data_IF_848385770305
#
_entry.id   IF_848385770305
#
_cell.length_a   1.000
_cell.length_b   1.000
_cell.length_c   1.000
_cell.angle_alpha   90.00
_cell.angle_beta   90.00
_cell.angle_gamma   90.00
#
_symmetry.space_group_name_H-M   'P 1'
#
loop_
_entity.id
_entity.type
_entity.pdbx_description
1 polymer ?
#
# COMPACT_ATOMS: atom_id res chain seq x y z
N UNK A 1 19.06 40.75 -7.58
CA UNK A 1 19.41 39.96 -9.06
C UNK A 1 18.85 38.68 -8.95
N UNK A 2 18.32 38.03 -9.48
CA UNK A 2 17.18 37.10 -10.06
C UNK A 2 17.79 36.27 -10.02
N UNK A 3 17.08 35.24 -8.81
CA UNK A 3 16.91 33.93 -8.09
C UNK A 3 15.93 33.29 -9.15
N UNK A 4 16.72 32.17 -10.46
CA UNK A 4 16.13 31.09 -11.23
C UNK A 4 15.34 30.42 -10.47
N UNK A 5 13.86 31.00 -10.04
CA UNK A 5 12.47 29.71 -9.50
C UNK A 5 12.57 28.50 -10.74
N UNK A 6 12.89 27.69 -10.96
CA UNK A 6 12.59 26.66 -11.67
C UNK A 6 10.86 26.35 -11.59
N UNK A 7 10.60 26.70 -12.62
CA UNK A 7 8.87 26.81 -12.92
C UNK A 7 8.92 25.17 -12.29
N UNK A 8 7.95 25.01 -11.28
CA UNK A 8 7.26 24.12 -10.71
C UNK A 8 6.72 23.17 -11.88
N UNK A 9 7.60 22.13 -12.57
CA UNK A 9 6.25 21.28 -13.57
C UNK A 9 5.16 20.97 -12.86
N UNK A 10 3.90 21.38 -13.55
CA UNK A 10 2.61 20.76 -12.92
C UNK A 10 2.62 19.31 -13.01
N UNK A 11 1.95 18.92 -11.87
CA UNK A 11 2.06 17.33 -12.17
C UNK A 11 0.31 17.04 -12.26
N UNK A 12 0.50 15.89 -12.69
CA UNK A 12 -0.99 15.28 -13.25
C UNK A 12 -1.05 13.67 -12.23
N UNK A 13 -2.92 14.34 -11.74
CA UNK A 13 -2.75 13.06 -11.08
C UNK A 13 -4.22 12.42 -11.77
N UNK A 14 -4.40 11.34 -11.70
CA UNK A 14 -5.42 9.98 -11.90
C UNK A 14 -5.92 10.54 -10.56
N UNK A 15 -7.39 10.96 -10.69
CA UNK A 15 -8.71 10.49 -9.71
C UNK A 15 -9.31 9.46 -10.02
N UNK A 16 -9.49 8.28 -9.06
CA UNK A 16 -10.14 7.08 -9.64
C UNK A 16 -11.13 6.97 -8.55
N UNK A 17 -12.19 7.74 -8.30
CA UNK A 17 -13.27 7.89 -6.92
C UNK A 17 -13.24 5.85 -6.71
N UNK A 18 -13.97 5.71 -7.31
CA UNK A 18 -14.41 3.89 -7.29
C UNK A 18 -15.78 3.87 -6.89
N UNK A 19 -16.22 3.18 -5.85
CA UNK A 19 -17.53 2.71 -5.34
C UNK A 19 -18.11 3.62 -3.98
N UNK A 20 -18.97 3.75 -3.84
CA UNK A 20 -19.35 4.32 -2.40
C UNK A 20 -18.82 4.90 -1.57
N UNK A 21 -18.43 5.74 -0.86
CA UNK A 21 -17.71 6.83 0.00
C UNK A 21 -15.93 7.16 -1.11
N UNK A 22 -15.85 6.59 -1.63
CA UNK A 22 -14.86 6.95 -2.58
C UNK A 22 -15.49 8.02 -3.72
N UNK A 23 -16.40 8.25 -4.14
CA UNK A 23 -17.09 9.19 -4.47
C UNK A 23 -17.25 10.72 -3.73
N UNK A 24 -17.22 10.59 -2.41
CA UNK A 24 -17.35 11.61 -1.61
C UNK A 24 -15.53 12.15 -1.06
N UNK A 25 -14.99 11.05 -0.54
CA UNK A 25 -13.58 11.61 -0.35
C UNK A 25 -12.62 12.14 -1.34
N UNK A 26 -12.98 11.78 -2.49
CA UNK A 26 -12.08 12.12 -3.81
C UNK A 26 -11.85 13.45 -3.91
N UNK A 27 -13.68 14.01 -4.01
CA UNK A 27 -13.70 15.51 -4.53
C UNK A 27 -13.07 16.64 -3.27
N UNK A 28 -13.14 15.97 -2.12
CA UNK A 28 -13.09 16.54 -0.97
C UNK A 28 -11.39 17.07 -0.82
N UNK A 29 -10.34 15.45 -0.85
CA UNK A 29 -9.07 15.59 -1.25
C UNK A 29 -8.62 16.49 -2.36
N UNK A 30 -9.24 16.33 -3.71
CA UNK A 30 -8.73 17.28 -5.03
C UNK A 30 -9.10 18.62 -4.32
N UNK A 31 -10.19 19.30 -3.77
CA UNK A 31 -10.35 20.46 -2.82
C UNK A 31 -9.36 20.82 -2.37
N UNK A 32 -8.97 20.35 -1.19
CA UNK A 32 -8.09 20.32 0.08
C UNK A 32 -6.33 20.32 -0.92
N UNK A 33 -6.42 19.43 -1.75
CA UNK A 33 -5.22 19.58 -2.47
C UNK A 33 -4.34 20.99 -3.23
N UNK A 34 -5.88 21.43 -4.22
CA UNK A 34 -5.53 22.45 -5.08
C UNK A 34 -5.58 24.18 -3.57
N UNK A 35 -6.16 23.82 -2.56
CA UNK A 35 -5.63 25.32 -1.97
C UNK A 35 -4.69 24.96 -0.97
N UNK A 36 -3.91 24.03 -1.13
CA UNK A 36 -2.81 23.51 0.30
C UNK A 36 -1.44 24.82 -0.53
N UNK A 37 -0.81 25.58 0.23
CA UNK A 37 0.35 26.52 0.14
C UNK A 37 1.23 25.17 -0.09
N UNK A 38 2.29 25.87 -0.85
CA UNK A 38 3.55 25.38 -1.17
C UNK A 38 3.32 23.82 -2.58
N UNK A 39 2.36 23.48 -2.18
CA UNK A 39 2.06 22.42 -3.51
C UNK A 39 2.49 22.71 -4.89
N UNK A 40 2.96 22.30 -5.53
CA UNK A 40 3.15 22.54 -7.22
C UNK A 40 1.47 22.87 -7.64
N UNK A 41 1.82 23.34 -9.30
CA UNK A 41 0.36 23.29 -9.69
C UNK A 41 -0.11 22.02 -9.88
N UNK A 42 -1.39 21.43 -9.97
CA UNK A 42 -1.83 20.35 -9.94
C UNK A 42 -2.69 20.15 -10.93
N UNK A 43 -2.83 19.66 -11.77
CA UNK A 43 -3.94 18.76 -13.19
C UNK A 43 -4.44 17.60 -12.68
N UNK A 44 -5.95 17.62 -12.54
CA UNK A 44 -6.46 16.15 -12.37
C UNK A 44 -6.96 15.81 -13.69
N UNK A 45 -7.18 14.48 -13.60
CA UNK A 45 -7.83 12.79 -15.19
C UNK A 45 -8.44 12.52 -14.36
N UNK A 46 -9.93 12.65 -14.60
CA UNK A 46 -10.41 11.56 -13.77
C UNK A 46 -10.74 9.92 -14.59
N UNK A 47 -10.56 8.99 -13.87
CA UNK A 47 -10.39 7.57 -14.48
C UNK A 47 -11.83 7.00 -13.97
N UNK A 48 -12.00 5.89 -14.53
CA UNK A 48 -12.55 4.55 -13.96
C UNK A 48 -12.49 3.67 -13.93
N UNK A 49 -12.50 3.07 -12.28
CA UNK A 49 -12.74 1.53 -11.51
C UNK A 49 -13.47 1.28 -10.50
N UNK A 50 -13.90 0.19 -10.42
CA UNK A 50 -15.28 -0.11 -9.28
C UNK A 50 -15.57 -1.69 -9.42
N UNK A 51 -16.50 -1.59 -8.81
CA UNK A 51 -17.40 -2.76 -8.75
C UNK A 51 -18.66 -2.51 -9.51
N UNK A 52 -18.96 -1.01 -8.84
CA UNK A 52 -20.04 -0.47 -9.64
C UNK A 52 -20.03 -0.45 -11.34
N UNK A 53 -18.72 -0.02 -11.77
CA UNK A 53 -18.12 -0.03 -12.99
C UNK A 53 -18.60 -1.41 -14.20
N UNK A 54 -17.56 -2.16 -13.23
CA UNK A 54 -18.35 -4.19 -13.50
C UNK A 54 -19.71 -4.34 -13.71
N UNK A 55 -20.05 -3.84 -12.47
CA UNK A 55 -21.77 -4.16 -12.72
C UNK A 55 -22.34 -3.46 -14.33
N UNK A 56 -21.99 -2.59 -14.67
CA UNK A 56 -22.52 -1.62 -15.83
C UNK A 56 -21.94 -2.29 -17.04
N UNK A 57 -20.54 -2.63 -17.17
CA UNK A 57 -19.47 -2.90 -18.48
C UNK A 57 -19.21 -4.17 -18.20
N UNK A 58 -19.72 -5.07 -17.28
CA UNK A 58 -18.28 -6.09 -16.91
C UNK A 58 -17.03 -6.11 -16.72
N UNK A 59 -16.42 -4.83 -16.69
CA UNK A 59 -15.12 -5.03 -16.70
C UNK A 59 -14.92 -3.97 -15.44
N UNK A 60 -13.98 -4.43 -14.49
CA UNK A 60 -13.87 -3.61 -13.23
C UNK A 60 -12.90 -2.49 -12.92
N UNK A 61 -11.42 -2.61 -14.09
CA UNK A 61 -10.78 -2.26 -14.72
C UNK A 61 -10.22 -2.09 -15.87
N UNK A 62 -10.83 -0.87 -16.26
CA UNK A 62 -10.67 -0.54 -18.08
C UNK A 62 -9.19 -0.80 -18.57
N UNK A 63 -8.46 -1.34 -18.95
CA UNK A 63 -7.32 -1.11 -19.35
C UNK A 63 -6.46 0.52 -20.18
N UNK A 64 -7.60 0.93 -20.76
CA UNK A 64 -7.84 2.66 -20.81
C UNK A 64 -7.30 3.03 -19.63
N UNK A 65 -7.82 2.80 -18.59
CA UNK A 65 -7.32 3.73 -16.90
C UNK A 65 -5.97 3.44 -16.71
N UNK A 66 -5.61 1.88 -17.01
CA UNK A 66 -4.37 1.60 -16.52
C UNK A 66 -3.09 2.54 -17.76
N UNK A 67 -3.44 2.77 -18.60
CA UNK A 67 -2.66 3.17 -20.07
C UNK A 67 -2.83 5.06 -19.67
N UNK A 68 -3.78 5.14 -19.40
CA UNK A 68 -3.41 6.86 -18.76
C UNK A 68 -3.38 7.04 -17.81
N UNK A 69 -3.03 6.12 -16.92
CA UNK A 69 -2.12 5.95 -15.58
C UNK A 69 -0.74 6.77 -15.62
N UNK A 70 0.28 5.15 -16.42
CA UNK A 70 1.44 5.35 -17.27
C UNK A 70 1.61 6.42 -17.91
N UNK A 71 0.94 7.08 -19.61
CA UNK A 71 1.49 7.69 -19.99
C UNK A 71 0.81 9.07 -19.81
N UNK A 72 -0.19 9.19 -18.99
CA UNK A 72 -0.16 10.67 -18.24
C UNK A 72 -0.51 11.12 -16.86
N UNK A 73 -0.20 10.46 -16.17
CA UNK A 73 0.11 10.66 -14.86
C UNK A 73 1.28 10.49 -14.14
N UNK A 74 1.38 11.62 -13.19
CA UNK A 74 2.67 11.63 -12.46
C UNK A 74 2.39 11.13 -11.28
N UNK A 75 0.85 10.27 -10.66
CA UNK A 75 0.16 9.74 -8.94
C UNK A 75 -0.73 9.75 -9.71
N UNK A 76 -1.41 9.35 -8.73
CA UNK A 76 -3.01 8.89 -8.87
C UNK A 76 -3.58 8.84 -7.25
N UNK A 77 -5.24 9.67 -7.02
CA UNK A 77 -5.73 9.02 -5.83
C UNK A 77 -6.86 8.07 -6.19
N UNK A 78 -6.51 6.98 -5.25
CA UNK A 78 -7.73 5.97 -5.61
C UNK A 78 -8.70 5.71 -4.19
N UNK A 79 -9.74 5.94 -4.37
CA UNK A 79 -11.02 5.55 -3.19
C UNK A 79 -11.08 4.56 -2.19
N UNK A 80 -11.79 4.16 -2.57
CA UNK A 80 -12.99 3.08 -2.36
C UNK A 80 -12.90 1.92 -3.14
N UNK A 81 -13.29 0.59 -3.18
CA UNK A 81 -14.27 -0.42 -4.06
C UNK A 81 -14.54 -1.42 -3.21
N UNK A 82 -16.04 -1.35 -3.90
CA UNK A 82 -17.33 -2.38 -2.88
C UNK A 82 -16.46 -3.32 -3.68
N UNK A 83 -16.11 -4.80 -2.56
CA UNK A 83 -15.51 -5.84 -3.06
C UNK A 83 -16.57 -7.00 -2.84
N UNK A 84 -17.32 -7.77 -3.73
CA UNK A 84 -18.06 -9.20 -3.25
C UNK A 84 -17.40 -9.48 -2.25
N UNK A 85 -18.04 -10.63 -1.33
CA UNK A 85 -18.46 -11.01 -0.26
C UNK A 85 -18.04 -12.46 -0.60
N UNK A 86 -18.15 -12.77 -1.63
CA UNK A 86 -18.41 -14.15 -2.67
C UNK A 86 -17.47 -13.65 -3.81
N UNK A 87 -16.82 -14.91 -4.48
CA UNK A 87 -16.79 -15.19 -5.82
C UNK A 87 -17.74 -14.60 -7.12
N UNK A 88 -17.50 -13.66 -7.68
CA UNK A 88 -18.06 -13.27 -8.74
C UNK A 88 -17.36 -14.08 -10.17
N UNK A 89 -17.96 -14.38 -10.70
CA UNK A 89 -17.64 -14.75 -12.56
C UNK A 89 -16.91 -13.74 -12.98
N UNK A 90 -15.54 -13.02 -13.60
CA UNK A 90 -15.45 -12.42 -14.17
C UNK A 90 -14.50 -11.32 -13.38
N UNK A 91 -15.19 -10.95 -11.93
CA UNK A 91 -14.65 -9.97 -11.29
C UNK A 91 -13.34 -10.42 -10.59
N UNK A 92 -12.75 -9.34 -10.94
CA UNK A 92 -11.14 -9.02 -10.48
C UNK A 92 -11.17 -7.75 -9.48
N UNK A 93 -10.67 -8.22 -8.33
CA UNK A 93 -10.78 -6.59 -7.80
C UNK A 93 -9.31 -5.37 -8.43
N UNK A 94 -10.26 -4.98 -8.87
CA UNK A 94 -9.38 -3.24 -9.63
C UNK A 94 -8.07 -2.45 -8.91
N UNK A 95 -7.89 -3.02 -7.46
CA UNK A 95 -6.92 -2.21 -6.66
C UNK A 95 -5.61 -3.35 -6.45
N UNK A 96 -5.98 -4.47 -6.63
CA UNK A 96 -5.07 -5.77 -6.70
C UNK A 96 -4.42 -5.63 -8.37
N UNK A 97 -5.67 -5.45 -9.09
CA UNK A 97 -4.74 -5.63 -10.62
C UNK A 97 -3.69 -4.59 -10.82
N UNK A 98 -4.58 -3.25 -10.48
CA UNK A 98 -3.74 -2.06 -10.40
C UNK A 98 -2.27 -1.62 -9.64
N UNK A 99 -2.37 -2.68 -9.00
CA UNK A 99 -0.70 -2.60 -8.39
C UNK A 99 0.54 -3.57 -9.07
N UNK A 100 -0.07 -4.46 -9.65
CA UNK A 100 0.57 -5.53 -10.18
C UNK A 100 0.85 -5.06 -11.74
N UNK A 101 -0.45 -4.14 -12.04
CA UNK A 101 0.10 -3.85 -13.64
C UNK A 101 1.09 -2.32 -13.32
N UNK A 102 1.19 -2.00 -12.28
CA UNK A 102 1.90 -0.62 -12.20
C UNK A 102 3.16 -0.65 -11.20
N UNK A 103 3.16 -2.37 -10.80
CA UNK A 103 4.27 -2.67 -9.96
C UNK A 103 4.97 -1.76 -8.81
N UNK A 104 3.15 -1.10 -8.26
CA UNK A 104 3.22 -1.01 -6.88
C UNK A 104 3.28 -1.61 -5.77
N UNK A 105 4.68 -2.05 -5.75
CA UNK A 105 5.07 -2.95 -4.51
C UNK A 105 5.00 -3.07 -2.77
N UNK A 106 5.35 -1.57 -2.74
CA UNK A 106 5.28 -1.11 -1.23
C UNK A 106 3.57 -0.22 -0.95
N UNK A 107 3.21 -1.27 0.15
CA UNK A 107 1.86 -0.53 0.28
C UNK A 107 2.77 0.22 1.87
N UNK A 108 2.81 1.38 1.77
CA UNK A 108 3.02 2.18 3.15
C UNK A 108 2.04 2.73 3.56
N UNK A 109 1.84 2.60 4.99
CA UNK A 109 0.47 2.99 5.61
C UNK A 109 1.52 3.45 7.23
N UNK A 110 1.29 4.89 7.30
CA UNK A 110 1.64 6.00 8.06
C UNK A 110 0.10 5.47 9.26
N UNK A 111 0.82 5.32 10.73
CA UNK A 111 -0.29 5.39 11.70
C UNK A 111 0.34 6.82 12.68
N UNK A 112 -0.81 7.66 13.01
CA UNK A 112 -0.27 8.74 14.02
C UNK A 112 -1.24 9.04 14.84
N UNK A 113 -0.87 8.27 16.74
CA UNK A 113 -2.08 8.58 17.33
C UNK A 113 -1.91 9.86 17.59
N UNK A 114 -2.80 11.21 17.52
CA UNK A 114 -2.56 12.64 18.03
C UNK A 114 -2.88 12.22 19.62
N UNK A 115 -3.50 11.75 20.28
CA UNK A 115 -3.26 11.58 21.71
C UNK A 115 -2.38 10.68 22.41
N UNK A 116 -2.05 9.80 21.70
CA UNK A 116 -0.64 8.86 22.47
C UNK A 116 0.33 8.80 21.80
N UNK A 117 0.83 10.62 21.14
CA UNK A 117 2.11 10.55 20.20
C UNK A 117 2.58 9.57 19.79
N UNK A 118 1.70 8.44 19.18
CA UNK A 118 2.51 7.49 18.65
C UNK A 118 2.65 7.95 17.53
N UNK A 119 3.92 7.13 16.78
CA UNK A 119 4.16 7.17 15.53
C UNK A 119 4.65 5.72 14.55
N UNK A 120 4.01 4.76 14.05
CA UNK A 120 4.59 3.90 13.07
C UNK A 120 4.25 4.07 11.67
N UNK A 121 4.69 3.65 11.01
CA UNK A 121 5.12 3.57 9.22
C UNK A 121 4.77 2.19 9.24
N UNK A 122 4.01 0.98 8.90
CA UNK A 122 3.73 -0.24 8.38
C UNK A 122 4.49 -0.40 6.61
N UNK A 123 5.34 -0.63 6.48
CA UNK A 123 5.89 -1.00 4.85
C UNK A 123 5.72 -2.24 4.75
N UNK A 124 4.65 -2.86 3.89
CA UNK A 124 4.43 -4.12 3.56
C UNK A 124 4.55 -4.46 1.79
N UNK A 125 5.23 -5.58 1.80
CA UNK A 125 5.45 -6.21 0.56
C UNK A 125 4.25 -6.41 0.24
N UNK A 126 3.75 -6.51 -1.12
CA UNK A 126 2.70 -6.12 -2.20
C UNK A 126 2.15 -7.25 -3.50
N UNK A 127 3.58 -7.62 -3.45
CA UNK A 127 3.51 -8.82 -5.18
C UNK A 127 3.48 -9.94 -4.93
N UNK A 128 3.87 -10.81 -3.73
CA UNK A 128 4.40 -11.95 -3.35
C UNK A 128 4.03 -12.66 -2.20
N UNK A 129 4.03 -13.44 -1.16
CA UNK A 129 3.72 -14.42 0.28
C UNK A 129 2.76 -15.25 -0.37
N UNK A 130 1.76 -15.59 0.30
CA UNK A 130 0.18 -16.28 -0.07
C UNK A 130 -0.38 -15.63 -1.01
N UNK A 131 -0.38 -14.29 -1.52
CA UNK A 131 -0.49 -13.28 -2.54
C UNK A 131 -0.42 -13.97 -4.03
N UNK A 132 0.46 -15.01 -4.37
CA UNK A 132 0.44 -15.39 -5.68
C UNK A 132 -0.84 -16.14 -6.01
N UNK A 133 -1.65 -16.73 -4.84
CA UNK A 133 -2.90 -17.43 -4.92
C UNK A 133 -2.59 -18.69 -5.66
N UNK A 134 -1.72 -19.50 -5.54
CA UNK A 134 -1.48 -20.74 -6.08
C UNK A 134 -1.94 -21.90 -5.10
N UNK A 135 -2.84 -22.25 -5.53
CA UNK A 135 -3.72 -22.94 -3.92
C UNK A 135 -4.05 -24.12 -4.82
N UNK A 136 -4.34 -25.27 -4.29
CA UNK A 136 -4.26 -26.60 -4.83
C UNK A 136 -5.17 -27.66 -3.53
N UNK A 137 -6.68 -28.47 -4.15
CA UNK A 137 -7.30 -29.82 -3.30
C UNK A 137 -7.00 -30.84 -3.81
N UNK A 138 -6.05 -31.73 -2.35
CA UNK A 138 -6.52 -32.99 -3.53
C UNK A 138 -7.19 -34.12 -2.28
N UNK A 139 -7.70 -35.13 -2.89
CA UNK A 139 -8.49 -35.70 -2.08
C UNK A 139 -8.02 -36.99 -1.50
N UNK A 140 -7.16 -37.26 -2.67
CA UNK A 140 -5.72 -38.74 -2.48
C UNK A 140 -4.69 -38.22 -1.70
N UNK A 141 -4.82 -37.42 -0.92
CA UNK A 141 -3.10 -36.98 -0.19
C UNK A 141 -2.21 -38.39 0.78
N UNK A 142 -1.21 -38.13 0.20
CA UNK A 142 -0.58 -39.16 1.11
C UNK A 142 0.11 -38.85 2.75
N UNK A 143 -0.18 -37.75 2.54
CA UNK A 143 -0.24 -37.52 4.38
C UNK A 143 -1.22 -37.04 5.17
N UNK A 144 -2.50 -36.98 4.55
CA UNK A 144 -3.64 -36.97 5.59
C UNK A 144 -4.51 -37.59 4.88
N UNK A 145 -5.96 -38.35 5.59
CA UNK A 145 -7.06 -39.05 5.18
C UNK A 145 -8.01 -37.79 4.85
N UNK A 146 -9.22 -37.77 3.98
CA UNK A 146 -10.00 -36.86 3.23
C UNK A 146 -9.25 -35.47 2.59
N UNK A 147 -10.33 -34.48 2.32
CA UNK A 147 -9.81 -33.23 1.68
C UNK A 147 -8.66 -32.61 2.06
N UNK A 148 -7.52 -32.48 1.49
CA UNK A 148 -6.32 -31.17 1.65
C UNK A 148 -5.98 -30.37 1.01
N UNK A 149 -5.99 -29.15 1.55
CA UNK A 149 -6.10 -27.85 0.72
C UNK A 149 -4.25 -27.84 1.09
N UNK A 150 -3.86 -27.35 0.17
CA UNK A 150 -2.45 -26.92 -0.12
C UNK A 150 -2.54 -25.03 -0.22
N UNK A 151 -1.57 -24.36 -0.39
CA UNK A 151 -0.91 -23.34 -0.58
C UNK A 151 0.24 -22.90 -0.80
N UNK A 152 0.74 -22.37 -1.93
CA UNK A 152 2.17 -22.03 -2.41
C UNK A 152 2.77 -20.30 -1.48
N UNK A 153 3.49 -20.53 -0.88
CA UNK A 153 4.04 -19.14 -0.31
C UNK A 153 5.69 -18.83 -1.06
N UNK A 154 5.23 -17.69 -2.16
CA UNK A 154 6.87 -17.31 -2.72
C UNK A 154 6.97 -15.98 -1.46
N UNK A 155 8.65 -16.54 -1.61
CA UNK A 155 8.93 -15.47 -1.05
C UNK A 155 10.76 -15.21 -2.27
N UNK A 156 10.74 -14.14 -2.69
CA UNK A 156 11.71 -13.87 -3.19
C UNK A 156 12.60 -13.14 -2.51
N UNK A 157 14.51 -12.97 -3.20
CA UNK A 157 15.11 -11.94 -2.64
C UNK A 157 14.98 -10.63 -2.59
N UNK A 158 14.54 -10.52 -4.21
CA UNK A 158 14.54 -9.18 -5.09
C UNK A 158 13.11 -8.52 -4.64
N UNK A 159 11.89 -9.06 -4.32
CA UNK A 159 11.21 -8.45 -3.25
C UNK A 159 11.30 -8.14 -1.95
N UNK A 160 11.98 -8.72 -1.36
CA UNK A 160 12.28 -8.83 0.21
C UNK A 160 13.38 -7.44 0.18
N UNK A 161 14.21 -7.85 -0.88
CA UNK A 161 15.67 -6.55 -0.66
C UNK A 161 14.76 -5.36 -0.71
N UNK A 162 14.06 -5.28 -1.84
CA UNK A 162 13.47 -3.63 -2.31
C UNK A 162 12.73 -3.16 -1.41
N UNK A 163 11.65 -3.90 -0.63
CA UNK A 163 10.95 -3.44 0.43
C UNK A 163 11.35 -3.15 1.47
N UNK A 164 13.24 -3.77 1.89
CA UNK A 164 13.62 -3.44 3.12
C UNK A 164 14.44 -1.98 2.63
N UNK A 165 15.02 -1.98 1.71
CA UNK A 165 15.28 -0.79 1.10
C UNK A 165 14.43 0.44 1.22
N UNK A 166 13.21 0.33 1.13
CA UNK A 166 12.56 0.89 1.10
C UNK A 166 11.58 1.47 2.32
N UNK A 167 11.68 0.61 3.09
CA UNK A 167 11.56 1.16 4.79
C UNK A 167 12.33 1.51 5.58
N UNK A 168 13.83 1.21 4.71
CA UNK A 168 15.15 2.33 5.57
C UNK A 168 14.37 3.62 4.70
N UNK A 169 14.73 3.89 3.81
CA UNK A 169 14.30 5.39 2.61
C UNK A 169 13.16 5.81 3.85
N UNK A 170 12.17 5.35 4.21
CA UNK A 170 10.81 5.57 4.94
C UNK A 170 11.18 5.95 6.23
N UNK A 171 12.06 5.19 6.61
CA UNK A 171 12.45 5.34 8.63
C UNK A 171 13.77 6.85 8.21
N UNK A 172 15.04 6.82 7.53
CA UNK A 172 15.25 8.03 7.66
C UNK A 172 14.21 9.29 6.97
N UNK A 173 14.19 9.36 6.39
CA UNK A 173 12.76 10.05 5.96
C UNK A 173 12.09 10.88 7.40
N UNK A 174 11.86 9.85 7.77
CA UNK A 174 10.86 10.40 8.97
C UNK A 174 11.93 10.74 10.40
N UNK A 175 13.39 10.48 10.21
CA UNK A 175 14.60 11.21 11.31
C UNK A 175 14.82 12.07 10.72
N UNK A 176 14.26 12.47 9.30
CA UNK A 176 15.43 13.79 9.14
C UNK A 176 14.14 14.81 9.62
N UNK A 177 12.62 14.15 9.35
CA UNK A 177 11.52 15.09 9.88
C UNK A 177 11.50 15.27 11.80
N UNK A 178 11.69 14.62 12.30
CA UNK A 178 12.09 14.59 13.82
C UNK A 178 13.12 15.18 14.06
N UNK A 179 13.80 15.05 13.57
CA UNK A 179 15.53 15.77 13.73
C UNK A 179 15.50 17.68 13.65
N UNK A 180 14.25 17.94 13.18
CA UNK A 180 14.01 19.30 13.16
C UNK A 180 13.03 19.21 14.66
N UNK A 181 12.32 18.50 14.72
CA UNK A 181 11.31 18.84 16.26
C UNK A 181 12.11 18.72 17.19
N UNK A 182 11.77 19.87 18.14
CA UNK A 182 12.71 19.69 19.70
C UNK A 182 12.36 18.38 20.49
N UNK A 183 13.34 18.31 21.38
CA UNK A 183 13.70 17.13 22.18
C UNK A 183 12.43 17.01 23.06
N UNK A 184 11.70 17.45 23.63
CA UNK A 184 10.73 17.44 24.20
C UNK A 184 9.42 17.25 23.42
N UNK A 185 9.39 17.08 22.05
CA UNK A 185 8.54 16.06 21.15
C UNK A 185 8.80 15.15 20.37
N UNK A 186 10.60 14.91 20.71
CA UNK A 186 10.59 13.19 19.99
C UNK A 186 10.50 12.26 21.10
N UNK A 187 9.52 11.31 20.59
CA UNK A 187 9.11 10.29 21.31
C UNK A 187 9.94 9.06 21.24
N UNK A 188 11.65 8.69 22.06
CA UNK A 188 11.97 7.87 22.11
C UNK A 188 11.47 6.63 23.17
N UNK A 189 11.39 5.39 21.95
CA UNK A 189 11.07 4.52 23.18
C UNK A 189 12.50 3.68 23.46
N UNK A 190 13.17 4.31 24.53
CA UNK A 190 14.20 3.81 25.00
C UNK A 190 14.42 2.81 25.82
N UNK A 191 13.55 2.25 26.24
CA UNK A 191 13.45 1.20 27.35
C UNK A 191 12.43 -0.14 26.78
N UNK A 192 12.76 -0.41 25.62
CA UNK A 192 11.77 -1.91 24.88
C UNK A 192 12.89 -3.02 24.95
N UNK A 193 14.22 -2.89 24.59
CA UNK A 193 15.16 -4.10 24.94
C UNK A 193 16.48 -3.67 25.69
N UNK A 194 16.16 -3.27 27.22
CA UNK A 194 17.13 -3.76 27.96
C UNK A 194 16.72 -4.98 28.26
N UNK A 195 17.58 -5.97 27.98
CA UNK A 195 17.30 -7.24 28.67
C UNK A 195 17.37 -7.21 30.13
N UNK A 196 15.90 -7.60 30.89
CA UNK A 196 16.24 -7.88 32.53
C UNK A 196 17.12 -8.78 32.47
N UNK A 197 18.05 -8.69 32.88
CA UNK A 197 18.68 -9.93 33.74
C UNK A 197 18.01 -10.38 34.91
N UNK A 198 17.19 -11.36 34.06
CA UNK A 198 16.71 -12.37 35.01
C UNK A 198 15.46 -13.39 34.51
N UNK A 199 16.02 -14.74 34.54
CA UNK A 199 14.90 -15.87 34.34
C UNK A 199 14.76 -16.21 32.85
N UNK A 200 15.72 -16.10 31.88
CA UNK A 200 15.70 -16.86 30.40
C UNK A 200 15.48 -18.32 31.22
N UNK A 201 14.05 -18.56 30.70
CA UNK A 201 13.55 -19.55 30.59
C UNK A 201 13.37 -20.34 28.83
N UNK A 202 13.96 -20.79 28.63
CA UNK A 202 14.15 -21.46 27.01
C UNK A 202 12.96 -22.10 26.87
N UNK A 203 11.98 -21.34 25.93
CA UNK A 203 11.27 -22.15 25.07
C UNK A 203 10.55 -22.36 23.96
N UNK A 204 11.58 -21.64 22.97
CA UNK A 204 11.33 -21.42 21.44
C UNK A 204 12.07 -22.72 20.53
N UNK A 205 11.47 -23.96 20.30
CA UNK A 205 12.65 -24.78 20.04
C UNK A 205 12.38 -24.77 18.45
N UNK A 206 13.70 -23.87 17.68
CA UNK A 206 13.76 -23.98 16.49
C UNK A 206 14.57 -25.49 16.39
N UNK A 207 13.40 -26.41 15.72
CA UNK A 207 14.13 -27.86 15.03
C UNK A 207 14.00 -26.84 13.27
N UNK A 208 15.46 -26.89 13.32
CA UNK A 208 16.02 -27.47 11.94
C UNK A 208 17.15 -28.63 11.79
N UNK A 209 16.79 -29.76 11.32
CA UNK A 209 17.95 -30.25 11.06
C UNK A 209 19.19 -29.88 10.08
#
# INVERSE_FOLDING_TARGET
MSSSGALKKALRIGLIPGDGIGKLVIPAAKRVLQETPGVPKLSFIDLEAGYELFQKTGVSLPKETVERLRSQCDSALFGAVSSPSHKVEGYSSPIVRLRKELDLYANIRPIHSISKKLEITVVRENTECLYVKQESISSNDPHAPGKVARAIRVISQRASERIGKMAAEVALKGMAVRSQMTEADRIWKVNLLTPSSSSVHENWGFLTR
#
